data_IF_537397760143
#
_entry.id   IF_537397760143
#
_cell.length_a   1.000
_cell.length_b   1.000
_cell.length_c   1.000
_cell.angle_alpha   90.00
_cell.angle_beta   90.00
_cell.angle_gamma   90.00
#
_symmetry.space_group_name_H-M   'P 1'
#
loop_
_entity.id
_entity.type
_entity.pdbx_description
1 polymer ?
#
# COMPACT_ATOMS: atom_id res chain seq x y z
N UNK A 1 23.18 -52.68 -32.09
CA UNK A 1 21.41 -51.88 -32.42
C UNK A 1 21.00 -51.68 -30.89
N UNK A 2 21.48 -52.95 -29.83
CA UNK A 2 20.78 -53.14 -28.45
C UNK A 2 20.88 -52.33 -27.37
N UNK A 3 22.53 -51.05 -27.68
CA UNK A 3 22.66 -50.31 -26.59
C UNK A 3 21.45 -48.95 -27.15
N UNK A 4 21.24 -48.86 -28.11
CA UNK A 4 20.74 -47.74 -28.47
C UNK A 4 19.01 -47.26 -27.71
N UNK A 5 18.31 -49.29 -27.95
CA UNK A 5 17.21 -49.42 -27.68
C UNK A 5 17.54 -49.56 -26.20
N UNK A 6 18.28 -49.69 -25.59
CA UNK A 6 18.36 -49.77 -24.11
C UNK A 6 18.52 -48.25 -23.30
N UNK A 7 19.31 -47.32 -23.71
CA UNK A 7 19.19 -45.89 -23.51
C UNK A 7 17.93 -45.44 -23.53
N UNK A 8 17.08 -45.47 -25.06
CA UNK A 8 15.73 -44.78 -25.26
C UNK A 8 14.85 -45.25 -24.40
N UNK A 9 15.11 -46.84 -23.62
CA UNK A 9 13.82 -47.54 -22.70
C UNK A 9 14.15 -46.66 -21.23
N UNK A 10 15.26 -46.46 -20.81
CA UNK A 10 15.57 -45.57 -19.61
C UNK A 10 15.24 -44.11 -19.92
N UNK A 11 15.36 -43.30 -20.78
CA UNK A 11 15.04 -41.94 -21.26
C UNK A 11 13.56 -42.21 -20.32
N UNK A 12 12.41 -43.19 -21.14
CA UNK A 12 11.20 -43.36 -21.06
C UNK A 12 11.18 -43.37 -19.77
N UNK A 13 11.50 -44.55 -19.28
CA UNK A 13 11.04 -44.98 -17.66
C UNK A 13 11.50 -43.60 -17.06
N UNK A 14 12.50 -42.42 -17.03
CA UNK A 14 12.87 -41.56 -16.52
C UNK A 14 11.57 -40.75 -16.28
N UNK A 15 11.58 -40.23 -18.08
CA UNK A 15 10.57 -39.16 -18.06
C UNK A 15 9.22 -40.00 -17.19
N UNK A 16 8.64 -40.78 -17.41
CA UNK A 16 7.15 -41.50 -16.50
C UNK A 16 7.60 -41.77 -15.05
N UNK A 17 9.20 -41.59 -14.64
CA UNK A 17 9.22 -41.44 -13.04
C UNK A 17 8.77 -39.77 -12.98
N UNK A 18 9.57 -38.75 -13.76
CA UNK A 18 9.01 -37.73 -13.50
C UNK A 18 8.43 -37.11 -13.81
N UNK A 19 7.33 -37.84 -14.47
CA UNK A 19 5.73 -37.21 -14.15
C UNK A 19 4.80 -37.86 -13.23
N UNK A 20 5.23 -39.12 -12.93
CA UNK A 20 5.02 -39.51 -11.77
C UNK A 20 5.27 -38.81 -10.72
N UNK A 21 6.56 -38.32 -10.17
CA UNK A 21 6.71 -37.92 -9.41
C UNK A 21 6.40 -35.81 -9.85
N UNK A 22 6.11 -35.65 -10.80
CA UNK A 22 5.27 -34.47 -10.95
C UNK A 22 3.89 -34.72 -10.46
N UNK A 23 3.15 -35.50 -10.62
CA UNK A 23 1.94 -36.31 -10.00
C UNK A 23 1.45 -36.10 -8.57
N UNK A 24 2.42 -36.75 -8.17
CA UNK A 24 2.45 -37.03 -6.60
C UNK A 24 2.86 -36.07 -5.83
N UNK A 25 3.77 -34.82 -5.95
CA UNK A 25 3.96 -33.97 -5.14
C UNK A 25 3.43 -32.36 -4.98
N UNK A 26 2.38 -32.28 -5.89
CA UNK A 26 1.46 -30.81 -5.43
C UNK A 26 0.14 -31.01 -5.70
N UNK A 27 -0.36 -31.05 -4.84
CA UNK A 27 -1.96 -30.54 -4.82
C UNK A 27 -2.16 -29.28 -5.20
N UNK A 28 -2.32 -29.00 -6.39
CA UNK A 28 -2.65 -27.57 -6.57
C UNK A 28 -4.38 -27.69 -6.91
N UNK A 29 -4.35 -26.85 -6.10
CA UNK A 29 -5.61 -25.88 -5.92
C UNK A 29 -6.14 -25.94 -7.58
N UNK A 30 -7.61 -26.18 -7.57
CA UNK A 30 -8.36 -25.99 -8.97
C UNK A 30 -8.96 -24.99 -9.25
N UNK A 31 -8.62 -24.38 -10.49
CA UNK A 31 -9.55 -23.06 -10.83
C UNK A 31 -11.33 -22.90 -10.49
N UNK A 32 -11.45 -21.36 -9.97
CA UNK A 32 -13.03 -21.47 -9.63
C UNK A 32 -13.59 -20.37 -10.23
N UNK A 33 -14.48 -20.81 -10.92
CA UNK A 33 -15.26 -19.41 -11.92
C UNK A 33 -15.65 -18.47 -11.12
N UNK A 34 -16.00 -18.64 -9.89
CA UNK A 34 -16.89 -17.70 -9.36
C UNK A 34 -16.37 -17.80 -7.60
N UNK A 35 -15.84 -16.37 -7.09
CA UNK A 35 -15.72 -16.17 -5.67
C UNK A 35 -17.52 -16.83 -4.71
N UNK A 36 -17.49 -17.79 -3.77
CA UNK A 36 -18.36 -18.09 -3.16
C UNK A 36 -17.61 -17.74 -1.86
N UNK A 37 -19.24 -17.70 -1.29
CA UNK A 37 -19.04 -16.92 -0.21
C UNK A 37 -19.33 -17.99 1.20
N UNK A 38 -19.50 -19.72 0.76
CA UNK A 38 -19.49 -20.71 0.93
C UNK A 38 -18.63 -20.75 1.84
N UNK A 39 -18.94 -21.37 3.76
CA UNK A 39 -18.01 -21.51 4.48
C UNK A 39 -17.48 -22.75 4.46
N UNK A 40 -16.54 -23.40 3.84
CA UNK A 40 -16.19 -24.48 3.72
C UNK A 40 -14.71 -24.79 3.58
N UNK A 41 -13.77 -25.63 3.90
CA UNK A 41 -12.30 -25.86 3.76
C UNK A 41 -11.86 -25.82 2.64
N UNK A 42 -12.51 -26.59 1.80
CA UNK A 42 -12.01 -26.35 0.34
C UNK A 42 -12.06 -24.58 -0.18
N UNK A 43 -13.19 -23.98 0.23
CA UNK A 43 -13.38 -22.86 -0.38
C UNK A 43 -11.88 -21.39 0.58
N UNK A 44 -10.83 -21.06 -0.14
CA UNK A 44 -9.67 -20.59 -0.29
C UNK A 44 -10.47 -18.87 -0.14
N UNK A 45 -11.41 -18.66 -0.80
CA UNK A 45 -12.18 -17.27 -0.77
C UNK A 45 -13.12 -17.05 0.78
N UNK A 46 -13.40 -17.95 1.73
CA UNK A 46 -14.53 -17.95 2.44
C UNK A 46 -14.23 -16.80 3.63
N UNK A 47 -12.90 -16.88 3.72
CA UNK A 47 -12.61 -15.82 5.06
C UNK A 47 -12.53 -14.54 3.81
N UNK A 48 -12.53 -14.07 3.06
CA UNK A 48 -12.26 -13.32 2.09
C UNK A 48 -13.53 -12.11 2.04
N UNK A 49 -14.73 -13.22 1.37
CA UNK A 49 -15.58 -13.42 1.26
C UNK A 49 -16.76 -12.93 2.73
N UNK A 50 -16.41 -13.12 3.93
CA UNK A 50 -16.57 -12.56 5.27
C UNK A 50 -16.58 -10.96 5.27
N UNK A 51 -16.02 -10.43 4.70
CA UNK A 51 -15.88 -9.09 4.95
C UNK A 51 -17.11 -8.03 3.98
N UNK A 52 -17.46 -9.36 3.01
CA UNK A 52 -18.85 -8.49 2.54
C UNK A 52 -20.05 -9.04 3.61
N UNK A 53 -19.89 -10.13 4.49
CA UNK A 53 -21.05 -10.40 5.58
C UNK A 53 -20.73 -9.61 6.65
N UNK A 54 -19.65 -8.96 7.18
CA UNK A 54 -19.29 -7.86 8.18
C UNK A 54 -19.66 -6.47 7.72
N UNK A 55 -19.93 -6.16 6.50
CA UNK A 55 -20.18 -4.74 5.85
C UNK A 55 -18.89 -4.04 5.97
N UNK A 56 -18.06 -4.61 5.54
CA UNK A 56 -16.47 -3.68 5.90
C UNK A 56 -16.55 -3.54 4.11
N UNK A 57 -16.68 -4.71 2.80
CA UNK A 57 -16.68 -4.22 1.68
C UNK A 57 -18.30 -4.87 0.64
N UNK A 58 -18.49 -4.03 0.80
CA UNK A 58 -19.74 -4.05 -0.06
C UNK A 58 -19.83 -5.38 -1.58
N UNK A 59 -19.01 -5.26 -2.50
CA UNK A 59 -18.39 -5.81 -3.65
C UNK A 59 -17.42 -6.49 -3.29
N UNK A 60 -16.79 -7.75 -2.82
CA UNK A 60 -14.91 -7.60 -2.85
C UNK A 60 -14.69 -8.34 -4.00
N UNK A 61 -16.15 -9.58 -4.64
CA UNK A 61 -15.77 -9.97 -6.17
C UNK A 61 -15.39 -9.38 -6.97
N UNK A 62 -15.13 -7.89 -7.11
CA UNK A 62 -15.13 -7.14 -7.87
C UNK A 62 -13.68 -6.94 -8.07
N UNK A 63 -12.80 -7.54 -7.37
CA UNK A 63 -11.36 -7.68 -7.17
C UNK A 63 -11.08 -8.36 -8.66
N UNK A 64 -11.75 -9.43 -8.84
CA UNK A 64 -11.30 -10.61 -10.01
C UNK A 64 -11.09 -9.91 -11.43
N UNK A 65 -12.42 -8.36 -11.20
CA UNK A 65 -12.43 -8.03 -12.25
C UNK A 65 -11.09 -7.10 -12.66
N UNK A 66 -10.44 -6.56 -11.39
CA UNK A 66 -9.37 -5.67 -11.97
C UNK A 66 -7.77 -5.99 -12.45
N UNK A 67 -6.94 -5.67 -12.79
CA UNK A 67 -5.71 -5.45 -13.68
C UNK A 67 -4.49 -4.48 -13.08
N UNK A 68 -3.66 -5.33 -12.38
CA UNK A 68 -2.90 -4.53 -11.32
C UNK A 68 -1.36 -4.31 -12.07
N UNK A 69 -0.43 -3.39 -12.53
CA UNK A 69 0.75 -3.17 -13.22
C UNK A 69 1.81 -3.04 -11.51
N UNK A 70 2.51 -4.35 -11.63
CA UNK A 70 3.55 -4.12 -10.29
C UNK A 70 5.33 -4.03 -11.65
N UNK A 71 5.31 -2.75 -11.07
CA UNK A 71 7.40 -2.85 -11.23
C UNK A 71 8.47 -2.86 -10.24
N UNK A 72 8.98 -3.80 -10.77
CA UNK A 72 9.99 -4.27 -9.51
C UNK A 72 9.37 -5.65 -8.83
N UNK A 73 9.88 -6.83 -8.98
CA UNK A 73 9.61 -8.05 -8.38
C UNK A 73 10.44 -8.34 -7.30
N UNK A 74 11.03 -7.72 -7.11
CA UNK A 74 12.39 -7.32 -5.45
C UNK A 74 11.12 -7.97 -4.34
N UNK A 75 12.14 -7.09 -3.11
CA UNK A 75 11.57 -7.62 -1.86
C UNK A 75 10.39 -7.02 -1.34
N UNK A 76 9.81 -5.96 -1.93
CA UNK A 76 8.74 -5.41 -1.49
C UNK A 76 8.10 -5.85 -2.58
N UNK A 77 7.71 -5.91 -4.17
CA UNK A 77 7.32 -6.16 -4.92
C UNK A 77 6.52 -7.74 -5.12
N UNK A 78 7.87 -8.55 -4.75
CA UNK A 78 7.23 -9.94 -4.61
C UNK A 78 5.85 -10.65 -3.61
N UNK A 79 6.30 -9.71 -2.30
CA UNK A 79 5.43 -9.72 -1.53
C UNK A 79 3.67 -9.40 -1.43
N UNK A 80 4.01 -8.29 -2.69
CA UNK A 80 3.22 -7.10 -2.78
C UNK A 80 2.20 -8.37 -3.98
N UNK A 81 3.00 -8.51 -4.89
CA UNK A 81 2.42 -9.44 -5.72
C UNK A 81 1.51 -11.09 -5.03
N UNK A 82 2.49 -11.72 -4.25
CA UNK A 82 1.67 -12.47 -3.52
C UNK A 82 0.46 -12.22 -2.71
N UNK A 83 0.54 -11.07 -2.01
CA UNK A 83 -0.88 -10.67 -1.33
C UNK A 83 -1.88 -10.32 -2.15
N UNK A 84 -1.91 -9.58 -3.24
CA UNK A 84 -2.86 -9.75 -4.36
C UNK A 84 -3.46 -10.65 -5.10
N UNK A 85 -2.30 -11.95 -4.88
CA UNK A 85 -2.57 -13.24 -5.66
C UNK A 85 -3.50 -13.78 -4.68
N UNK A 86 -3.20 -14.21 -3.74
CA UNK A 86 -3.91 -14.35 -2.42
C UNK A 86 -5.11 -14.09 -2.36
N UNK A 87 -5.76 -12.41 -2.64
CA UNK A 87 -6.89 -11.77 -2.53
C UNK A 87 -7.79 -11.84 -3.63
N UNK A 88 -6.84 -13.04 -4.63
CA UNK A 88 -7.97 -13.11 -6.03
C UNK A 88 -7.67 -12.27 -6.65
N UNK A 89 -7.15 -11.04 -6.82
CA UNK A 89 -6.79 -9.70 -7.77
C UNK A 89 -7.44 -10.86 -9.21
N UNK A 90 -7.71 -9.89 -10.37
CA UNK A 90 -8.11 -10.58 -11.82
C UNK A 90 -6.97 -10.86 -12.47
N UNK A 91 -5.97 -9.45 -12.75
CA UNK A 91 -4.92 -9.86 -13.38
C UNK A 91 -3.86 -9.07 -13.06
N UNK A 92 -2.52 -9.67 -12.91
CA UNK A 92 -1.49 -8.70 -12.63
C UNK A 92 -0.02 -9.04 -13.44
N UNK A 93 0.11 -7.61 -14.11
CA UNK A 93 1.44 -7.96 -15.02
C UNK A 93 2.15 -7.29 -14.18
N UNK A 94 3.49 -8.16 -14.16
CA UNK A 94 5.17 -8.06 -13.65
C UNK A 94 6.08 -7.31 -14.48
N UNK A 95 6.73 -6.74 -14.18
CA UNK A 95 7.94 -6.21 -15.14
C UNK A 95 9.10 -6.08 -13.98
N UNK A 96 10.17 -7.12 -14.36
CA UNK A 96 11.25 -6.86 -13.71
C UNK A 96 12.42 -7.44 -14.92
N UNK A 97 13.95 -6.77 -14.76
CA UNK A 97 14.91 -7.15 -15.74
C UNK A 97 16.07 -8.08 -15.00
N UNK A 98 15.95 -7.82 -13.72
CA UNK A 98 16.99 -9.02 -12.87
C UNK A 98 16.38 -10.80 -12.27
N UNK A 99 17.65 -11.42 -12.17
CA UNK A 99 17.55 -12.79 -12.29
C UNK A 99 17.29 -12.64 -10.06
N UNK A 100 16.90 -13.87 -10.04
CA UNK A 100 17.09 -14.55 -8.56
C UNK A 100 18.52 -14.96 -8.21
N UNK A 101 18.88 -13.91 -7.33
CA UNK A 101 20.42 -14.60 -6.82
C UNK A 101 20.44 -15.09 -5.38
N UNK A 102 21.34 -16.00 -4.96
CA UNK A 102 21.24 -16.03 -3.57
C UNK A 102 21.18 -15.52 -2.43
N UNK A 103 21.86 -14.20 -3.07
CA UNK A 103 21.94 -12.80 -1.85
C UNK A 103 20.32 -12.52 -1.83
N UNK A 104 19.49 -12.73 -2.31
CA UNK A 104 18.07 -12.26 -2.47
C UNK A 104 17.46 -13.44 -0.94
N UNK A 105 17.87 -14.14 -0.89
CA UNK A 105 17.19 -15.37 0.06
C UNK A 105 17.09 -14.36 1.18
N UNK A 106 17.44 -13.77 1.95
CA UNK A 106 17.28 -13.22 3.22
C UNK A 106 16.41 -12.34 2.66
N UNK A 107 15.67 -11.93 2.16
CA UNK A 107 14.27 -12.05 1.21
C UNK A 107 12.90 -12.69 1.58
N UNK A 108 11.64 -12.56 1.68
CA UNK A 108 10.44 -13.34 1.55
C UNK A 108 10.72 -13.62 -0.43
N UNK A 109 9.46 -14.81 -0.23
CA UNK A 109 9.04 -14.97 -1.47
C UNK A 109 10.04 -16.32 -2.05
N UNK A 110 10.93 -16.03 -3.01
CA UNK A 110 11.93 -16.40 -3.68
C UNK A 110 12.85 -17.68 -3.33
N UNK A 111 13.05 -18.90 -3.40
CA UNK A 111 13.30 -20.30 -2.65
C UNK A 111 14.65 -20.58 -3.26
N UNK A 112 15.59 -21.01 -2.98
CA UNK A 112 17.02 -21.21 -3.29
C UNK A 112 17.43 -21.90 -4.51
N UNK A 113 16.25 -23.03 -4.67
CA UNK A 113 16.64 -24.10 -6.13
C UNK A 113 15.92 -22.51 -7.87
N UNK A 114 15.46 -21.17 -7.52
CA UNK A 114 15.00 -20.76 -8.06
C UNK A 114 16.13 -20.09 -8.32
N UNK A 115 17.21 -19.28 -7.71
CA UNK A 115 18.34 -18.89 -8.00
C UNK A 115 18.58 -18.62 -9.48
N UNK A 116 19.31 -18.01 -10.53
CA UNK A 116 19.40 -17.85 -12.04
C UNK A 116 18.04 -17.94 -12.93
N UNK A 117 16.80 -18.17 -12.26
CA UNK A 117 16.00 -17.70 -12.87
C UNK A 117 15.85 -16.12 -13.22
N UNK A 118 14.70 -15.42 -14.27
CA UNK A 118 14.15 -14.38 -14.15
C UNK A 118 13.55 -14.34 -12.88
N UNK A 119 13.47 -13.42 -12.32
CA UNK A 119 12.20 -12.85 -11.10
C UNK A 119 10.99 -12.79 -11.94
N UNK A 120 10.58 -12.38 -13.12
CA UNK A 120 9.02 -12.26 -13.64
C UNK A 120 8.54 -13.63 -13.40
N UNK A 121 9.64 -14.78 -14.23
CA UNK A 121 9.37 -15.75 -14.33
C UNK A 121 9.09 -16.92 -13.28
N UNK A 122 10.08 -16.65 -12.14
CA UNK A 122 10.45 -17.14 -10.97
C UNK A 122 8.75 -16.99 -10.18
N UNK A 123 8.64 -15.59 -10.08
CA UNK A 123 7.22 -15.18 -9.57
C UNK A 123 5.99 -15.88 -10.06
N UNK A 124 5.96 -15.67 -11.35
CA UNK A 124 4.49 -16.26 -12.52
C UNK A 124 4.41 -17.74 -11.77
N UNK A 125 5.75 -18.45 -11.59
CA UNK A 125 5.53 -20.11 -11.49
C UNK A 125 5.01 -20.24 -10.04
N UNK A 126 5.51 -19.72 -9.31
CA UNK A 126 4.80 -19.58 -7.39
C UNK A 126 3.25 -19.18 -7.60
N UNK A 127 3.36 -17.81 -8.16
CA UNK A 127 2.15 -16.95 -7.80
C UNK A 127 0.63 -18.11 -8.19
N UNK A 128 1.55 -18.47 -9.82
CA UNK A 128 0.55 -19.36 -10.71
C UNK A 128 -0.12 -20.77 -9.72
N UNK A 129 0.76 -21.73 -8.94
CA UNK A 129 0.43 -22.42 -7.81
C UNK A 129 -0.23 -21.90 -6.91
N UNK A 130 0.15 -20.99 -6.51
CA UNK A 130 -0.84 -20.21 -5.09
C UNK A 130 -2.41 -20.18 -5.44
N UNK A 131 -2.61 -19.10 -6.48
CA UNK A 131 -3.75 -19.34 -7.16
C UNK A 131 -4.31 -19.35 -8.35
N UNK A 132 -4.55 -19.88 -9.32
CA UNK A 132 -4.59 -20.51 -10.42
C UNK A 132 -5.59 -19.44 -11.67
N UNK A 133 -6.37 -18.70 -10.27
CA UNK A 133 -7.68 -17.83 -10.65
C UNK A 133 -7.02 -16.48 -11.89
N UNK A 134 -5.62 -16.54 -10.89
CA UNK A 134 -5.29 -15.14 -11.33
C UNK A 134 -4.58 -14.76 -13.20
N UNK A 135 -4.73 -14.22 -13.49
CA UNK A 135 -3.72 -14.30 -14.85
C UNK A 135 -2.59 -13.64 -14.60
N UNK A 136 -1.33 -13.83 -14.82
CA UNK A 136 -0.40 -13.59 -14.67
C UNK A 136 0.22 -13.63 -16.13
N UNK A 137 0.78 -11.90 -16.45
CA UNK A 137 1.90 -11.36 -17.81
C UNK A 137 3.21 -10.93 -16.78
N UNK A 138 3.84 -11.39 -17.69
CA UNK A 138 5.13 -11.12 -17.36
C UNK A 138 6.24 -10.10 -18.59
N UNK A 139 6.90 -9.55 -18.02
CA UNK A 139 7.68 -8.55 -18.99
C UNK A 139 9.30 -9.13 -18.37
N UNK A 140 10.49 -9.15 -18.68
CA UNK A 140 11.60 -9.54 -18.49
C UNK A 140 12.44 -8.42 -19.44
N UNK A 141 12.37 -6.94 -19.00
CA UNK A 141 13.05 -6.08 -19.54
C UNK A 141 13.13 -5.16 -18.59
N UNK A 142 14.03 -3.99 -19.05
CA UNK A 142 14.12 -2.79 -18.15
C UNK A 142 13.48 -1.41 -18.89
N UNK A 143 12.39 -1.18 -17.63
CA UNK A 143 11.45 -0.39 -18.26
C UNK A 143 12.24 1.15 -18.84
N UNK A 144 13.35 1.59 -18.57
CA UNK A 144 14.20 2.25 -18.30
C UNK A 144 14.77 2.89 -19.95
N UNK A 145 14.51 1.82 -20.71
CA UNK A 145 15.43 1.95 -22.22
C UNK A 145 14.10 2.15 -22.92
N UNK A 146 14.54 3.17 -24.29
CA UNK A 146 13.80 3.33 -25.31
C UNK A 146 12.85 2.79 -25.89
N UNK A 147 12.99 1.48 -26.09
CA UNK A 147 12.20 0.17 -26.63
C UNK A 147 11.14 -0.35 -26.17
N UNK A 148 11.56 -0.48 -24.78
CA UNK A 148 10.70 -1.54 -23.30
C UNK A 148 10.04 0.01 -22.65
N UNK A 149 10.11 1.63 -22.73
CA UNK A 149 9.07 2.31 -22.48
C UNK A 149 8.45 2.86 -23.11
N UNK A 150 8.58 2.26 -24.67
CA UNK A 150 6.41 2.22 -25.56
C UNK A 150 6.43 1.38 -24.84
N UNK A 151 6.62 0.06 -25.06
CA UNK A 151 6.50 -1.32 -24.67
C UNK A 151 5.71 -1.26 -23.47
N UNK A 152 6.02 -0.55 -22.40
CA UNK A 152 5.84 -0.36 -20.74
C UNK A 152 4.07 0.51 -21.06
N UNK A 153 4.32 1.54 -21.32
CA UNK A 153 3.34 2.55 -21.85
C UNK A 153 2.23 2.02 -22.53
N UNK A 154 2.38 1.01 -23.23
CA UNK A 154 1.06 0.61 -24.49
C UNK A 154 1.20 -0.67 -23.46
N UNK A 155 1.41 -1.58 -22.82
CA UNK A 155 0.91 -2.51 -22.04
C UNK A 155 0.03 -1.87 -20.91
N UNK A 156 0.26 -1.07 -20.17
CA UNK A 156 -0.49 -0.65 -19.20
C UNK A 156 -1.43 0.42 -19.43
N UNK A 157 -1.43 0.50 -20.71
CA UNK A 157 -2.97 1.42 -21.18
C UNK A 157 -3.47 0.16 -22.08
N UNK A 158 -3.51 -0.95 -22.34
CA UNK A 158 -4.09 -1.69 -23.30
C UNK A 158 -4.07 -2.96 -22.57
N UNK A 159 -3.50 -3.27 -21.70
CA UNK A 159 -3.90 -4.80 -21.14
C UNK A 159 -4.34 -5.22 -20.02
N UNK A 160 -5.25 -4.27 -19.63
CA UNK A 160 -6.32 -4.57 -18.69
C UNK A 160 -6.99 -5.33 -19.14
N UNK A 161 -7.59 -6.14 -18.14
CA UNK A 161 -8.90 -7.63 -18.46
C UNK A 161 -9.79 -7.02 -19.75
N UNK A 162 -10.65 -5.33 -19.59
CA UNK A 162 -11.15 -4.51 -20.23
C UNK A 162 -10.44 -4.40 -21.56
N UNK A 163 -9.27 -4.67 -21.95
CA UNK A 163 -8.94 -3.98 -23.22
C UNK A 163 -8.63 -2.75 -22.81
N UNK A 164 -8.24 -2.28 -22.01
CA UNK A 164 -7.77 -0.98 -21.77
C UNK A 164 -6.48 -0.36 -20.75
N UNK A 165 -6.87 0.53 -20.26
CA UNK A 165 -5.75 0.86 -19.33
C UNK A 165 -5.90 -0.42 -17.90
N UNK A 166 -4.24 -0.43 -17.35
CA UNK A 166 -4.64 -1.44 -15.74
C UNK A 166 -5.55 -0.32 -14.72
N UNK A 167 -5.79 -0.93 -13.69
CA UNK A 167 -6.76 0.16 -12.54
C UNK A 167 -5.81 0.82 -11.92
N UNK A 168 -4.45 -0.16 -11.84
CA UNK A 168 -3.47 1.01 -11.08
C UNK A 168 -2.01 -0.02 -11.08
N UNK A 169 -1.06 0.92 -11.21
CA UNK A 169 0.32 0.84 -11.60
C UNK A 169 0.52 0.95 -9.90
N UNK A 170 1.68 -0.29 -9.30
CA UNK A 170 2.21 -0.44 -8.20
C UNK A 170 4.28 0.06 -8.08
N UNK A 171 4.84 1.11 -8.16
CA UNK A 171 6.11 0.67 -8.36
C UNK A 171 6.56 0.14 -6.57
N UNK A 172 7.78 -0.71 -6.90
CA UNK A 172 8.18 -1.46 -5.99
C UNK A 172 9.95 -1.65 -6.10
N UNK A 173 10.30 -0.63 -7.53
CA UNK A 173 11.62 -0.34 -7.59
C UNK A 173 12.52 0.03 -6.60
N UNK A 174 14.01 0.11 -7.14
CA UNK A 174 15.21 0.33 -5.79
C UNK A 174 15.89 1.55 -6.40
N UNK A 175 15.92 2.09 -7.63
CA UNK A 175 16.62 3.12 -8.59
C UNK A 175 15.32 4.18 -8.25
N UNK A 176 15.96 5.43 -8.21
CA UNK A 176 15.14 6.85 -9.17
C UNK A 176 15.07 6.73 -10.22
N UNK A 177 16.24 6.14 -11.19
CA UNK A 177 15.73 6.11 -13.16
C UNK A 177 14.80 5.53 -12.93
N UNK A 178 14.12 4.42 -12.64
CA UNK A 178 12.84 3.49 -12.93
C UNK A 178 11.45 4.28 -12.14
N UNK A 179 11.76 4.84 -10.86
CA UNK A 179 10.47 5.71 -10.35
C UNK A 179 10.55 6.87 -11.54
N UNK A 180 11.33 7.96 -11.86
CA UNK A 180 11.39 9.22 -12.56
C UNK A 180 10.83 8.50 -13.64
N UNK A 181 10.71 7.32 -14.84
CA UNK A 181 9.77 6.73 -15.97
C UNK A 181 8.86 6.48 -15.51
N UNK A 182 8.60 5.48 -14.94
CA UNK A 182 7.03 5.78 -14.35
C UNK A 182 6.33 6.49 -13.58
N UNK A 183 6.74 7.58 -13.07
CA UNK A 183 5.86 9.09 -12.91
C UNK A 183 5.96 9.42 -14.34
N UNK A 184 7.01 9.46 -15.23
CA UNK A 184 6.93 9.95 -16.74
C UNK A 184 5.59 9.65 -17.51
N UNK A 185 5.13 7.99 -17.21
CA UNK A 185 4.17 7.21 -18.41
C UNK A 185 3.28 7.56 -17.23
N UNK A 186 2.90 7.39 -16.06
CA UNK A 186 1.74 7.64 -15.48
C UNK A 186 0.96 9.25 -15.71
N UNK A 187 1.78 10.04 -15.50
CA UNK A 187 1.73 11.69 -15.82
C UNK A 187 1.07 12.13 -17.37
N UNK A 188 1.79 10.81 -18.68
CA UNK A 188 1.69 10.95 -19.74
C UNK A 188 0.11 10.54 -20.51
N UNK A 189 -0.24 9.25 -19.45
CA UNK A 189 -0.83 8.74 -19.35
C UNK A 189 -2.39 8.81 -18.41
N UNK A 190 -2.24 9.21 -17.52
CA UNK A 190 -3.07 9.50 -16.65
C UNK A 190 -3.33 8.81 -15.90
N UNK A 191 -2.75 7.84 -15.87
CA UNK A 191 -2.50 6.76 -14.73
C UNK A 191 -2.41 6.36 -13.22
N UNK A 192 -2.85 6.37 -12.51
CA UNK A 192 -3.26 6.20 -10.76
C UNK A 192 -1.96 5.24 -10.62
N UNK A 193 -1.40 5.57 -9.58
CA UNK A 193 -0.53 4.63 -9.38
C UNK A 193 0.21 4.96 -7.57
N UNK A 194 0.37 3.82 -6.95
CA UNK A 194 1.31 4.04 -5.74
C UNK A 194 2.86 3.96 -5.79
N UNK A 195 3.74 4.75 -4.93
CA UNK A 195 5.18 4.42 -5.09
C UNK A 195 5.31 3.52 -3.96
N UNK A 196 6.73 2.55 -3.37
CA UNK A 196 7.09 2.53 -2.43
C UNK A 196 8.15 2.19 -2.41
N UNK A 197 8.71 2.79 -1.02
CA UNK A 197 10.54 2.80 -0.90
C UNK A 197 10.64 2.05 0.31
N UNK A 198 12.08 1.65 0.70
CA UNK A 198 12.52 0.86 1.80
C UNK A 198 13.92 1.61 1.84
N UNK A 199 14.22 2.30 3.03
CA UNK A 199 15.29 2.81 3.00
C UNK A 199 16.68 1.73 2.85
N UNK A 200 17.97 2.42 2.85
CA UNK A 200 19.61 1.81 2.28
C UNK A 200 19.81 1.02 3.74
N UNK A 201 19.07 1.35 4.92
CA UNK A 201 19.31 0.80 6.35
C UNK A 201 18.53 0.12 6.74
N UNK A 202 17.38 0.04 6.22
CA UNK A 202 15.86 -1.19 6.42
C UNK A 202 15.61 -0.71 7.47
N UNK A 203 15.54 0.26 8.50
CA UNK A 203 14.76 0.65 9.21
C UNK A 203 13.39 2.01 8.87
N UNK A 204 13.15 2.42 7.94
CA UNK A 204 12.18 3.03 7.49
C UNK A 204 12.17 2.81 6.01
N UNK A 205 10.49 3.15 6.07
CA UNK A 205 10.13 2.85 4.70
C UNK A 205 8.53 3.65 3.98
N UNK A 206 8.11 4.12 3.18
CA UNK A 206 7.03 4.28 2.71
C UNK A 206 6.35 4.29 1.79
N UNK A 207 4.96 4.49 1.46
CA UNK A 207 3.84 3.96 0.64
C UNK A 207 3.47 5.26 -0.06
N UNK A 208 3.30 6.40 -1.35
CA UNK A 208 2.64 7.46 -1.56
C UNK A 208 1.63 7.25 -2.80
N UNK A 209 0.60 7.86 -2.48
CA UNK A 209 -0.64 7.48 -3.79
C UNK A 209 -0.26 8.82 -4.79
N UNK A 210 -0.35 8.60 -5.81
CA UNK A 210 -0.05 9.55 -6.93
C UNK A 210 -1.16 9.36 -8.26
N UNK A 211 -1.73 10.33 -7.77
CA UNK A 211 -2.97 10.70 -8.84
C UNK A 211 -2.98 12.05 -9.77
N UNK A 212 -2.04 11.66 -10.54
CA UNK A 212 -1.92 12.95 -11.62
C UNK A 212 -2.66 14.48 -12.15
N UNK A 213 -2.00 15.46 -11.56
CA UNK A 213 -2.51 16.62 -11.23
C UNK A 213 -3.85 16.72 -10.14
N UNK A 214 -3.61 15.54 -8.98
CA UNK A 214 -4.37 15.74 -7.68
C UNK A 214 -3.70 16.28 -6.70
N UNK A 215 -2.55 15.04 -6.68
CA UNK A 215 -1.34 14.97 -5.65
C UNK A 215 -0.04 15.01 -6.17
N UNK A 216 0.90 14.89 -5.51
CA UNK A 216 2.34 15.69 -6.08
C UNK A 216 3.07 14.32 -6.93
N UNK A 217 3.24 14.37 -7.67
CA UNK A 217 3.88 13.50 -8.64
C UNK A 217 5.31 12.90 -8.18
N UNK A 218 6.00 12.11 -8.63
CA UNK A 218 7.46 11.88 -7.99
C UNK A 218 8.08 13.24 -7.95
N UNK A 219 8.36 13.74 -9.50
CA UNK A 219 8.76 15.14 -9.61
C UNK A 219 8.42 16.54 -9.03
N UNK A 220 7.61 16.50 -8.31
CA UNK A 220 7.01 17.80 -7.82
C UNK A 220 7.24 17.92 -6.74
N UNK A 221 8.58 16.89 -5.75
CA UNK A 221 9.20 16.97 -4.47
C UNK A 221 10.49 16.30 -4.56
N UNK A 222 11.43 16.10 -5.94
CA UNK A 222 12.42 15.22 -6.16
C UNK A 222 13.62 15.13 -5.10
N UNK A 223 14.28 14.01 -5.14
CA UNK A 223 14.66 13.84 -3.60
C UNK A 223 16.79 14.43 -4.71
N UNK A 224 17.46 15.13 -3.39
CA UNK A 224 18.31 15.84 -4.10
C UNK A 224 19.38 15.44 -5.29
N UNK A 225 19.50 14.30 -5.26
CA UNK A 225 20.23 13.59 -6.48
C UNK A 225 19.48 13.40 -7.80
N UNK A 226 18.03 13.66 -8.32
CA UNK A 226 17.43 13.50 -8.88
C UNK A 226 17.59 15.02 -9.62
N UNK A 227 17.12 16.05 -8.41
CA UNK A 227 17.40 17.62 -8.64
C UNK A 227 19.16 18.08 -9.38
N UNK A 228 19.86 17.30 -8.51
CA UNK A 228 21.03 17.79 -9.14
C UNK A 228 21.46 17.12 -10.13
N UNK A 229 20.70 16.35 -10.41
CA UNK A 229 21.30 15.22 -12.12
C UNK A 229 22.43 14.91 -11.49
N UNK A 230 23.17 13.94 -10.37
CA UNK A 230 23.58 13.04 -9.94
C UNK A 230 23.59 12.01 -9.98
N UNK A 231 24.37 11.56 -10.93
CA UNK A 231 24.00 10.11 -11.25
C UNK A 231 24.29 8.90 -10.28
N UNK A 232 22.94 7.90 -9.94
CA UNK A 232 22.71 7.25 -8.50
C UNK A 232 24.02 6.16 -8.83
N UNK A 233 24.61 5.73 -10.00
CA UNK A 233 25.68 5.02 -9.69
C UNK A 233 26.69 5.50 -9.36
N UNK A 234 27.16 6.64 -8.96
CA UNK A 234 28.03 7.45 -8.43
C UNK A 234 28.70 7.49 -6.90
N UNK A 235 26.98 7.01 -6.23
CA UNK A 235 26.74 6.50 -5.12
C UNK A 235 27.07 5.58 -4.45
N UNK A 236 26.91 4.29 -5.16
CA UNK A 236 27.11 2.96 -4.64
C UNK A 236 28.44 2.59 -5.57
N UNK A 237 29.14 1.98 -3.95
CA UNK A 237 30.07 1.81 -3.57
C UNK A 237 30.39 0.33 -4.23
N UNK A 238 31.07 0.34 -4.88
CA UNK A 238 31.87 -1.58 -5.11
C UNK A 238 31.60 -2.49 -3.76
N UNK A 239 30.72 -3.47 -3.38
CA UNK A 239 31.07 -4.40 -2.36
C UNK A 239 30.34 -3.47 -1.48
N UNK A 240 29.44 -2.44 -1.29
CA UNK A 240 28.61 -2.16 0.04
C UNK A 240 26.94 -2.67 -0.69
N UNK A 241 25.98 -3.32 -0.37
CA UNK A 241 24.74 -3.52 0.14
C UNK A 241 24.19 -2.87 0.57
N UNK A 242 22.86 -2.69 0.11
CA UNK A 242 21.73 -1.86 0.95
C UNK A 242 21.16 -3.19 1.71
N UNK A 243 21.24 -2.47 3.41
CA UNK A 243 20.58 -3.48 4.08
C UNK A 243 19.35 -4.02 3.61
N UNK A 244 19.14 -4.90 4.05
CA UNK A 244 17.45 -5.40 3.80
C UNK A 244 16.67 -6.03 4.50
N UNK A 245 16.03 -5.66 5.52
CA UNK A 245 15.32 -6.53 6.57
C UNK A 245 13.96 -7.01 5.89
N UNK A 246 13.32 -8.35 6.08
CA UNK A 246 12.49 -9.25 5.58
C UNK A 246 10.88 -8.41 5.86
N UNK A 247 11.14 -7.95 7.53
CA UNK A 247 10.10 -7.23 8.55
C UNK A 247 9.64 -5.97 7.67
N UNK A 248 10.81 -5.19 7.31
CA UNK A 248 10.26 -3.80 6.82
C UNK A 248 9.60 -3.67 5.73
N UNK A 249 10.58 -4.78 4.69
CA UNK A 249 9.55 -5.04 3.43
C UNK A 249 8.37 -5.65 3.71
N UNK A 250 7.94 -6.14 4.54
CA UNK A 250 6.49 -7.14 4.75
C UNK A 250 5.94 -6.11 5.48
N UNK A 251 6.20 -5.11 5.91
CA UNK A 251 5.57 -3.96 6.44
C UNK A 251 4.98 -3.05 5.35
N UNK A 252 6.01 -2.34 4.55
CA UNK A 252 5.62 -1.90 3.39
C UNK A 252 4.70 -2.31 1.85
N UNK A 253 5.19 -3.79 2.00
CA UNK A 253 4.07 -4.51 1.16
C UNK A 253 3.16 -4.50 1.56
N UNK A 254 2.53 -4.79 3.21
CA UNK A 254 1.16 -4.54 3.54
C UNK A 254 0.71 -3.62 3.62
N UNK A 255 1.34 -2.44 3.93
CA UNK A 255 0.65 -0.79 3.60
C UNK A 255 0.65 -1.13 2.06
N UNK A 256 1.16 -1.08 1.35
CA UNK A 256 0.92 -0.97 0.11
C UNK A 256 0.20 -1.63 -0.83
N UNK A 257 -0.50 -3.28 -0.48
CA UNK A 257 -1.61 -3.64 -0.27
C UNK A 257 -2.85 -3.04 0.00
N UNK A 258 -2.73 -2.87 1.35
CA UNK A 258 -4.11 -2.85 2.45
C UNK A 258 -4.31 -1.25 1.29
N UNK A 259 -3.73 -0.31 0.95
CA UNK A 259 -4.13 0.83 0.55
C UNK A 259 -4.49 0.63 -1.06
N UNK A 260 -4.06 -0.56 -1.19
CA UNK A 260 -4.72 -0.97 -2.87
C UNK A 260 -6.20 -1.27 -3.10
N UNK A 261 -6.12 -2.10 -1.78
CA UNK A 261 -7.44 -2.71 -1.76
C UNK A 261 -8.27 -1.27 -0.91
N UNK A 262 -8.48 -0.65 -0.16
CA UNK A 262 -9.14 0.61 0.21
C UNK A 262 -9.51 1.23 -1.08
N UNK A 263 -8.68 1.40 -2.04
CA UNK A 263 -8.84 2.23 -3.43
C UNK A 263 -9.61 1.26 -3.65
N UNK A 264 -9.41 0.38 -4.39
CA UNK A 264 -10.12 -0.41 -5.42
C UNK A 264 -11.13 -1.12 -5.03
N UNK A 265 -11.72 -1.31 -3.62
CA UNK A 265 -12.75 -1.52 -3.43
C UNK A 265 -13.90 -1.01 -2.67
N UNK A 266 -13.13 0.31 -2.71
CA UNK A 266 -13.91 1.61 -2.05
C UNK A 266 -14.11 1.39 -0.25
N UNK A 267 -13.64 0.83 0.52
CA UNK A 267 -13.50 0.69 1.80
C UNK A 267 -12.73 1.74 2.53
N UNK A 268 -12.81 2.47 3.63
CA UNK A 268 -11.84 3.19 4.81
C UNK A 268 -11.45 4.33 4.01
N UNK A 269 -10.05 4.91 4.71
CA UNK A 269 -9.19 5.82 4.01
C UNK A 269 -8.34 5.88 3.55
N UNK A 270 -8.77 6.46 1.81
CA UNK A 270 -7.03 5.68 1.26
C UNK A 270 -5.65 6.87 1.49
N UNK A 271 -4.82 6.41 2.32
CA UNK A 271 -3.66 7.41 2.72
C UNK A 271 -2.96 7.71 1.48
N UNK A 272 -2.95 9.18 1.56
CA UNK A 272 -1.86 9.39 0.34
C UNK A 272 -0.72 10.04 0.18
N UNK A 273 -0.12 10.01 1.63
CA UNK A 273 1.39 9.01 2.39
C UNK A 273 0.85 8.43 3.17
N UNK A 274 1.79 7.58 3.49
CA UNK A 274 2.10 6.66 4.68
C UNK A 274 3.70 6.05 4.75
N UNK A 275 4.62 6.87 5.82
CA UNK A 275 5.99 6.85 6.45
C UNK A 275 5.43 5.55 7.36
N UNK A 276 6.71 5.35 7.43
CA UNK A 276 7.17 4.07 8.52
C UNK A 276 8.42 4.25 8.85
N UNK A 277 8.79 4.93 10.43
CA UNK A 277 10.01 4.67 11.07
C UNK A 277 9.93 3.15 11.76
N UNK A 278 10.69 2.19 11.85
CA UNK A 278 10.88 1.07 12.22
C UNK A 278 11.51 1.43 14.09
N UNK A 279 11.75 1.87 13.88
CA UNK A 279 13.15 2.75 15.22
C UNK A 279 12.20 3.47 16.18
N UNK A 280 11.06 3.82 16.07
CA UNK A 280 9.75 4.29 16.88
C UNK A 280 8.62 3.86 17.06
N UNK A 281 8.49 3.12 16.50
CA UNK A 281 7.20 2.66 15.52
C UNK A 281 5.90 3.43 15.39
N UNK A 282 6.77 4.87 14.48
CA UNK A 282 5.97 5.94 14.32
C UNK A 282 5.53 5.62 12.84
N UNK A 283 4.23 6.09 12.82
CA UNK A 283 3.56 6.00 10.97
C UNK A 283 2.65 7.19 10.47
N UNK A 284 3.99 8.09 10.69
CA UNK A 284 3.32 9.52 9.75
C UNK A 284 2.58 9.53 8.52
N UNK A 285 1.03 10.15 8.82
CA UNK A 285 0.19 10.25 7.42
C UNK A 285 0.39 12.07 6.95
N UNK A 286 0.65 11.99 5.51
CA UNK A 286 0.30 13.46 5.49
C UNK A 286 -0.22 13.04 3.32
N UNK A 287 -0.92 14.31 3.10
CA UNK A 287 -1.20 15.04 1.61
C UNK A 287 -0.02 15.63 1.22
N UNK A 288 0.25 15.32 -0.31
CA UNK A 288 1.19 15.73 -1.02
C UNK A 288 0.71 16.60 -1.68
N UNK A 289 0.57 18.01 -2.16
CA UNK A 289 -0.30 18.38 -2.79
C UNK A 289 1.24 18.77 -4.29
N UNK A 290 0.55 18.74 -5.40
CA UNK A 290 1.36 19.05 -6.87
C UNK A 290 2.16 20.84 -6.93
N UNK A 291 3.30 20.53 -7.01
CA UNK A 291 3.75 21.62 -7.55
C UNK A 291 3.17 22.41 -8.68
N UNK A 292 2.62 23.53 -8.56
CA UNK A 292 2.90 23.99 -9.74
C UNK A 292 3.82 24.14 -10.77
N UNK A 293 4.74 24.23 -9.99
CA UNK A 293 6.11 24.63 -11.22
C UNK A 293 6.99 23.22 -11.72
N UNK A 294 6.42 21.99 -11.15
CA UNK A 294 6.75 20.68 -11.25
C UNK A 294 7.49 20.60 -13.05
N UNK A 295 8.56 20.34 -13.02
CA UNK A 295 9.62 20.44 -14.11
C UNK A 295 8.88 19.21 -15.35
N UNK A 296 8.08 18.07 -14.84
CA UNK A 296 7.30 17.54 -16.11
C UNK A 296 6.31 18.04 -16.49
N UNK A 297 6.24 18.48 -17.97
CA UNK A 297 5.17 18.92 -18.25
C UNK A 297 3.53 18.16 -18.48
N UNK A 298 3.78 16.48 -18.48
CA UNK A 298 2.82 16.07 -18.70
C UNK A 298 1.50 16.60 -16.93
N UNK A 299 2.36 16.72 -15.94
CA UNK A 299 2.42 16.97 -14.48
C UNK A 299 0.99 18.30 -14.18
N UNK A 300 1.95 19.20 -15.10
CA UNK A 300 1.32 20.61 -15.57
C UNK A 300 0.03 20.53 -15.88
N UNK A 301 0.01 19.99 -17.05
CA UNK A 301 -0.96 19.71 -18.13
C UNK A 301 -1.91 18.89 -17.12
N UNK A 302 -1.88 17.88 -16.26
CA UNK A 302 -2.93 17.06 -15.69
C UNK A 302 -3.26 17.81 -14.49
N UNK A 303 -2.51 18.85 -13.71
CA UNK A 303 -2.90 19.57 -13.05
C UNK A 303 -4.43 20.90 -13.40
N UNK A 304 -4.00 21.45 -14.64
CA UNK A 304 -4.91 21.94 -15.30
C UNK A 304 -6.29 21.54 -15.81
N UNK A 305 -5.86 19.91 -16.26
CA UNK A 305 -6.91 19.30 -16.19
C UNK A 305 -8.47 18.62 -15.14
N UNK A 306 -7.67 19.02 -13.84
CA UNK A 306 -8.01 18.64 -12.52
C UNK A 306 -9.00 20.29 -12.11
N UNK A 307 -8.30 21.08 -11.88
CA UNK A 307 -8.92 22.36 -11.68
C UNK A 307 -9.87 23.03 -12.17
N UNK A 308 -10.16 22.12 -13.96
CA UNK A 308 -11.33 22.26 -14.68
C UNK A 308 -12.90 21.75 -14.33
N UNK A 309 -12.21 20.61 -13.29
CA UNK A 309 -13.28 19.54 -12.76
C UNK A 309 -14.13 20.09 -11.93
N UNK A 310 -15.18 19.79 -12.14
CA UNK A 310 -16.43 20.47 -10.99
C UNK A 310 -15.84 19.68 -9.59
N UNK A 311 -15.75 20.33 -8.55
CA UNK A 311 -15.52 19.72 -6.97
C UNK A 311 -16.00 19.38 -6.92
N UNK A 312 -16.41 17.98 -6.24
CA UNK A 312 -17.65 17.06 -6.10
C UNK A 312 -18.38 17.80 -5.10
N UNK A 313 -19.11 17.95 -4.82
CA UNK A 313 -20.23 18.20 -4.09
C UNK A 313 -19.83 17.16 -2.94
N UNK A 314 -19.56 17.83 -1.45
CA UNK A 314 -19.58 17.20 -0.52
C UNK A 314 -20.35 17.03 -0.07
N UNK A 315 -20.92 15.35 -0.10
CA UNK A 315 -21.87 14.55 0.33
C UNK A 315 -21.97 15.05 1.68
N UNK A 316 -23.19 15.94 2.08
CA UNK A 316 -23.55 15.99 3.43
C UNK A 316 -23.97 14.46 4.03
N UNK A 317 -23.02 14.39 5.06
CA UNK A 317 -23.21 12.75 6.04
C UNK A 317 -24.93 13.28 6.43
N UNK A 318 -25.48 12.72 5.85
CA UNK A 318 -26.85 12.45 6.82
C UNK A 318 -26.79 12.17 7.92
N UNK A 319 -26.79 12.78 8.85
CA UNK A 319 -26.96 12.39 9.89
C UNK A 319 -27.55 11.39 10.40
N UNK A 320 -27.19 10.00 10.25
CA UNK A 320 -28.05 8.77 11.05
C UNK A 320 -28.49 9.12 11.92
N UNK A 321 -29.76 9.32 12.08
CA UNK A 321 -30.34 9.27 13.69
C UNK A 321 -29.90 8.62 14.28
N UNK A 322 -29.23 7.91 15.81
CA UNK A 322 -29.19 7.55 16.43
C UNK A 322 -30.59 6.55 16.96
N UNK A 323 -31.12 5.81 16.19
CA UNK A 323 -31.43 4.73 16.87
C UNK A 323 -30.69 4.08 18.13
N UNK A 324 -31.24 3.48 19.09
CA UNK A 324 -31.17 3.16 20.45
C UNK A 324 -30.15 1.97 20.17
N UNK A 325 -28.81 2.08 20.34
CA UNK A 325 -27.47 1.32 19.77
C UNK A 325 -27.58 -0.23 20.53
N UNK A 326 -28.36 -0.25 21.90
CA UNK A 326 -28.50 -1.24 22.73
C UNK A 326 -29.65 -1.88 22.82
N UNK A 327 -29.94 -2.95 22.24
CA UNK A 327 -31.27 -3.44 22.20
C UNK A 327 -31.37 -4.06 23.56
N UNK A 328 -30.45 -4.09 24.86
CA UNK A 328 -30.66 -4.03 25.82
C UNK A 328 -30.19 -2.98 26.85
N UNK A 329 -30.53 -2.24 27.52
CA UNK A 329 -30.00 -1.17 28.45
C UNK A 329 -30.29 -1.44 30.03
N UNK A 330 -30.81 -2.73 30.68
CA UNK A 330 -31.30 -2.91 31.64
C UNK A 330 -31.31 -2.32 33.20
N UNK A 331 -29.42 -1.61 32.82
CA UNK A 331 -28.98 -0.96 33.72
C UNK A 331 -29.35 0.62 33.76
N UNK A 332 -29.87 1.01 32.89
CA UNK A 332 -30.26 2.64 32.27
C UNK A 332 -28.87 3.10 32.61
N UNK A 333 -27.74 2.67 31.81
CA UNK A 333 -26.57 3.11 31.54
C UNK A 333 -26.82 4.51 30.58
N UNK A 334 -26.67 5.64 30.65
CA UNK A 334 -26.50 6.56 30.34
C UNK A 334 -24.93 7.38 29.30
N UNK A 335 -25.24 7.64 28.42
CA UNK A 335 -23.81 8.34 28.31
C UNK A 335 -24.12 9.91 28.73
N UNK A 336 -23.43 10.50 29.13
CA UNK A 336 -23.22 11.32 30.31
C UNK A 336 -22.03 12.53 29.08
N UNK A 337 -22.97 13.73 28.35
CA UNK A 337 -21.48 14.37 27.47
C UNK A 337 -21.02 15.12 28.67
N UNK A 338 -19.67 14.96 28.47
CA UNK A 338 -18.46 15.44 29.33
C UNK A 338 -18.52 17.32 29.20
N UNK A 339 -19.63 17.53 28.02
CA UNK A 339 -19.59 19.01 28.15
C UNK A 339 -20.85 19.95 28.84
N UNK A 340 -21.80 18.76 29.10
CA UNK A 340 -22.43 19.56 30.03
C UNK A 340 -22.23 18.90 31.48
N UNK A 341 -21.13 20.07 32.02
CA UNK A 341 -21.46 20.27 33.49
C UNK A 341 -22.25 21.39 33.99
N UNK A 342 -23.71 20.81 33.98
CA UNK A 342 -25.13 21.44 34.52
C UNK A 342 -25.88 20.49 35.34
N UNK A 343 -25.07 20.61 37.00
CA UNK A 343 -26.02 20.08 37.65
C UNK A 343 -27.85 19.20 37.90
N UNK A 344 -26.96 18.18 37.79
CA UNK A 344 -28.31 17.33 39.05
C UNK A 344 -27.72 17.01 40.20
N UNK A 345 -27.97 18.31 41.06
CA UNK A 345 -27.94 17.91 42.19
C UNK A 345 -30.15 17.82 42.87
N UNK A 346 -30.20 16.31 42.95
CA UNK A 346 -31.17 15.86 43.65
C UNK A 346 -32.04 15.14 42.39
N UNK A 347 -32.49 14.11 42.92
CA UNK A 347 -33.50 12.92 42.89
C UNK A 347 -33.03 11.90 41.94
N UNK A 348 -32.71 10.69 41.86
CA UNK A 348 -33.15 9.72 42.41
C UNK A 348 -32.65 8.97 43.60
N UNK A 349 -33.26 8.71 44.89
CA UNK A 349 -33.07 7.82 45.64
C UNK A 349 -34.03 7.22 45.99
N UNK A 350 -34.13 5.68 45.73
CA UNK A 350 -35.23 4.56 46.18
C UNK A 350 -34.51 3.62 45.76
N UNK A 351 -34.27 2.73 46.91
CA UNK A 351 -34.05 1.29 47.03
C UNK A 351 -33.25 0.40 46.23
N UNK A 352 -31.90 0.60 46.35
CA UNK A 352 -31.46 -0.40 46.68
C UNK A 352 -29.86 0.16 47.93
N UNK A 353 -29.53 -0.71 48.68
CA UNK A 353 -28.80 -0.34 49.81
C UNK A 353 -27.25 -0.36 49.46
N UNK A 354 -26.75 0.71 48.98
CA UNK A 354 -25.23 1.22 48.72
C UNK A 354 -25.38 2.77 49.10
N UNK A 355 -23.92 2.95 49.80
CA UNK A 355 -23.65 4.21 50.39
C UNK A 355 -22.90 4.22 49.77
N UNK A 356 -22.56 5.44 48.93
CA UNK A 356 -21.59 6.12 48.36
C UNK A 356 -19.98 5.94 49.21
N UNK A 357 -19.16 5.06 48.83
CA UNK A 357 -17.90 4.67 49.82
C UNK A 357 -16.94 5.94 49.97
N UNK A 358 -16.61 7.01 48.45
CA UNK A 358 -15.80 7.73 48.79
C UNK A 358 -16.17 8.70 47.46
N UNK A 359 -15.80 10.32 47.26
CA UNK A 359 -15.68 11.14 46.25
C UNK A 359 -14.57 11.57 46.43
N UNK A 360 -13.83 11.78 45.17
CA UNK A 360 -12.86 11.99 45.23
C UNK A 360 -12.28 13.60 45.84
N UNK A 361 -11.79 13.81 46.27
CA UNK A 361 -11.64 15.48 46.82
C UNK A 361 -11.25 16.42 45.69
N UNK A 362 -12.06 17.07 45.77
CA UNK A 362 -11.77 18.48 44.32
C UNK A 362 -9.99 19.15 44.51
N UNK A 363 -9.31 18.67 43.76
CA UNK A 363 -7.98 19.55 43.40
C UNK A 363 -8.10 20.68 44.31
N UNK A 364 -7.00 20.58 45.86
CA UNK A 364 -7.05 21.60 46.11
C UNK A 364 -6.24 22.42 45.24
N UNK A 365 -7.04 23.75 45.20
CA UNK A 365 -6.33 25.05 44.31
C UNK A 365 -4.74 25.30 45.05
N UNK A 366 -3.67 24.44 44.99
CA UNK A 366 -2.14 24.90 45.12
C UNK A 366 -2.15 26.51 44.75
N UNK A 367 -2.20 27.10 45.28
CA UNK A 367 -1.65 28.78 44.94
C UNK A 367 -0.15 28.56 44.82
N UNK A 368 0.51 28.10 43.83
CA UNK A 368 1.31 28.92 43.25
C UNK A 368 1.15 29.88 42.35
N UNK A 369 1.95 31.08 42.53
CA UNK A 369 1.62 32.21 41.79
C UNK A 369 2.61 31.79 40.60
N UNK A 370 1.49 31.87 39.61
CA UNK A 370 1.85 31.63 38.22
C UNK A 370 1.74 32.70 37.72
N UNK A 371 1.98 34.67 38.00
CA UNK A 371 1.77 36.00 37.45
C UNK A 371 1.87 35.49 35.84
N UNK A 372 0.74 35.56 35.17
CA UNK A 372 0.35 36.25 34.04
C UNK A 372 1.34 37.19 33.40
N UNK A 373 1.83 37.34 33.13
CA UNK A 373 2.56 39.01 32.15
C UNK A 373 1.28 39.57 31.62
N UNK A 374 0.63 40.34 32.40
CA UNK A 374 0.20 41.62 32.07
C UNK A 374 0.73 42.21 30.49
N UNK A 375 -0.72 42.38 29.67
CA UNK A 375 -0.23 42.54 28.31
C UNK A 375 0.52 44.09 28.44
N UNK A 376 1.12 44.09 28.35
CA UNK A 376 1.92 45.45 27.88
C UNK A 376 1.67 46.63 26.84
N UNK A 377 0.77 47.34 27.09
CA UNK A 377 0.30 48.33 26.12
C UNK A 377 1.32 49.34 25.40
N UNK A 378 2.42 48.55 24.94
CA UNK A 378 4.16 49.11 24.32
C UNK A 378 3.49 48.73 23.07
N UNK A 379 3.77 50.03 22.12
CA UNK A 379 3.42 50.27 20.52
C UNK A 379 4.91 49.54 20.06
N UNK A 380 5.22 48.88 19.04
CA UNK A 380 5.51 48.12 18.15
C UNK A 380 7.04 48.69 18.00
N UNK A 381 7.05 50.46 17.65
CA UNK A 381 8.18 51.25 17.69
C UNK A 381 8.78 51.50 18.52
N UNK A 382 8.34 51.50 19.58
CA UNK A 382 9.31 51.41 21.58
C UNK A 382 10.35 50.03 21.40
N UNK A 383 9.65 48.96 21.17
CA UNK A 383 10.15 47.57 21.25
C UNK A 383 11.14 47.63 20.05
N UNK A 384 11.24 48.34 19.43
CA UNK A 384 12.24 48.41 17.95
C UNK A 384 13.31 49.65 18.22
N UNK A 385 12.65 49.99 18.72
CA UNK A 385 14.26 51.35 19.92
C UNK A 385 14.21 51.00 20.72
N UNK A 386 14.40 50.05 21.56
CA UNK A 386 15.01 49.65 22.65
C UNK A 386 16.36 48.47 22.42
N UNK A 387 15.71 47.51 21.24
CA UNK A 387 16.85 46.78 20.51
C UNK A 387 17.98 47.32 19.94
N UNK A 388 17.97 48.64 19.51
CA UNK A 388 19.03 49.47 19.17
C UNK A 388 19.77 49.74 19.72
N UNK A 389 19.89 49.74 21.36
CA UNK A 389 20.67 50.16 22.26
C UNK A 389 20.96 49.20 22.82
N UNK A 390 21.11 48.00 22.91
CA UNK A 390 21.76 46.80 22.82
C UNK A 390 23.02 45.84 22.32
#
# INVERSE_FOLDING_TARGET
MDTIKGTKQSIKDIENKLLEQRKNTLITREKIGHMSSEVVDSNPYSRLMALKRMGIVDNYERIQELTIAIVGVGGVGSVTAEMLTRCGIGKLILFDYDKVEMANMNRLFFQPYQAGQSKVEAAAKTLHYINPDVKIEIHNYNITTMDHFEDYMNTISTASLNKGPVDLVLSCVDNFEARMAINTACNELNQKWFESGVSENAVSGHIQFIIPGETACFACAPPLVVAENIDEKTLKRDGVCAASLPTTMGIVAGFLVQNTLKYLLNFGDVSYYLGYNAMQDFFPKMTLRPNPNCEDSYCRKRQQEYALKPKPEQKTEEIVEDKPLHEDNEWGICLVDERDQQTDENEYLSSISTKRAYSVPSPATDSQDNQIPSESDASLEELMAQMKSI
#
